data_IF_732349709137
#
_entry.id   IF_732349709137
#
_cell.length_a   1.000
_cell.length_b   1.000
_cell.length_c   1.000
_cell.angle_alpha   90.00
_cell.angle_beta   90.00
_cell.angle_gamma   90.00
#
_symmetry.space_group_name_H-M   'P 1'
#
loop_
_entity.id
_entity.type
_entity.pdbx_description
1 polymer ?
#
# COMPACT_ATOMS: atom_id res chain seq x y z
N UNK A 1 10.15 -53.47 -17.93
CA UNK A 1 8.79 -53.18 -17.61
C UNK A 1 7.83 -54.63 -17.80
N UNK A 2 8.60 -55.17 -19.24
CA UNK A 2 7.44 -56.00 -19.66
C UNK A 2 7.75 -56.97 -18.51
N UNK A 3 8.66 -57.59 -18.61
CA UNK A 3 9.18 -58.81 -17.51
C UNK A 3 8.59 -59.30 -16.31
N UNK A 4 8.19 -58.01 -15.82
CA UNK A 4 7.62 -57.94 -14.44
C UNK A 4 5.87 -58.54 -14.36
N UNK A 5 5.29 -57.23 -15.68
CA UNK A 5 4.24 -58.19 -15.68
C UNK A 5 3.94 -59.30 -16.09
N UNK A 6 4.30 -60.34 -16.90
CA UNK A 6 4.42 -61.60 -17.11
C UNK A 6 3.90 -62.39 -16.24
N UNK A 7 4.74 -62.06 -15.12
CA UNK A 7 5.12 -62.41 -13.91
C UNK A 7 3.69 -62.75 -13.14
N UNK A 8 3.23 -61.35 -13.11
CA UNK A 8 2.03 -61.17 -12.55
C UNK A 8 0.81 -61.68 -12.68
N UNK A 9 0.66 -61.94 -14.32
CA UNK A 9 -0.83 -62.71 -14.63
C UNK A 9 -0.57 -64.28 -14.28
N UNK A 10 0.22 -65.03 -14.13
CA UNK A 10 0.62 -66.18 -13.70
C UNK A 10 0.23 -66.56 -12.46
N UNK A 11 -0.34 -65.36 -11.51
CA UNK A 11 -0.43 -65.74 -9.91
C UNK A 11 -2.06 -65.22 -10.15
N UNK A 12 -2.62 -65.15 -11.22
CA UNK A 12 -4.19 -64.64 -10.92
C UNK A 12 -4.73 -63.06 -10.58
N UNK A 13 -3.85 -62.30 -9.82
CA UNK A 13 -3.56 -61.11 -9.65
C UNK A 13 -4.38 -59.90 -10.13
N UNK A 14 -4.64 -60.05 -11.29
CA UNK A 14 -5.45 -59.10 -12.03
C UNK A 14 -6.90 -58.54 -11.08
N UNK A 15 -7.12 -58.98 -10.17
CA UNK A 15 -8.34 -58.64 -9.40
C UNK A 15 -7.37 -57.51 -7.96
N UNK A 16 -6.34 -57.84 -8.08
CA UNK A 16 -5.51 -56.94 -7.27
C UNK A 16 -5.20 -55.49 -7.69
N UNK A 17 -5.31 -55.69 -9.00
CA UNK A 17 -4.95 -54.67 -10.01
C UNK A 17 -6.29 -53.89 -10.20
N UNK A 18 -7.37 -54.23 -9.94
CA UNK A 18 -8.75 -54.02 -10.05
C UNK A 18 -9.22 -52.98 -8.90
N UNK A 19 -8.78 -53.62 -7.42
CA UNK A 19 -8.80 -53.07 -6.39
C UNK A 19 -8.06 -51.90 -6.05
N UNK A 20 -6.65 -51.75 -6.74
CA UNK A 20 -5.74 -50.51 -6.85
C UNK A 20 -6.08 -49.71 -7.68
N UNK A 21 -7.55 -48.48 -6.89
CA UNK A 21 -7.87 -47.89 -7.66
C UNK A 21 -7.39 -46.83 -7.37
N UNK A 22 -6.42 -45.78 -8.55
CA UNK A 22 -5.53 -45.32 -8.85
C UNK A 22 -5.17 -44.02 -8.02
N UNK A 23 -4.16 -44.49 -6.72
CA UNK A 23 -4.05 -43.41 -5.70
C UNK A 23 -3.60 -41.91 -5.96
N UNK A 24 -3.64 -41.69 -7.22
CA UNK A 24 -3.32 -40.14 -7.37
C UNK A 24 -4.62 -39.27 -7.31
N UNK A 25 -5.68 -39.27 -6.90
CA UNK A 25 -7.01 -38.20 -6.75
C UNK A 25 -6.28 -38.31 -4.85
N UNK A 26 -5.86 -39.10 -4.38
CA UNK A 26 -5.50 -39.23 -2.55
C UNK A 26 -4.40 -37.81 -2.88
N UNK A 27 -3.67 -38.12 -3.47
CA UNK A 27 -1.93 -37.72 -3.44
C UNK A 27 -2.28 -36.24 -3.67
N UNK A 28 -3.05 -35.77 -5.00
CA UNK A 28 -3.35 -34.66 -5.26
C UNK A 28 -4.45 -33.83 -4.31
N UNK A 29 -5.07 -34.37 -3.80
CA UNK A 29 -5.88 -33.94 -2.37
C UNK A 29 -5.13 -33.71 -1.36
N UNK A 30 -4.16 -34.37 -0.92
CA UNK A 30 -3.18 -34.04 0.42
C UNK A 30 -2.15 -32.97 -0.19
N UNK A 31 -1.84 -32.84 -1.65
CA UNK A 31 -1.30 -31.76 -2.22
C UNK A 31 -1.68 -30.63 -1.98
N UNK A 32 -3.32 -30.48 -2.62
CA UNK A 32 -3.59 -28.99 -2.55
C UNK A 32 -4.32 -28.86 -0.99
N UNK A 33 -4.30 -29.67 0.19
CA UNK A 33 -4.60 -29.57 1.25
C UNK A 33 -3.51 -28.54 2.12
N UNK A 34 -2.14 -29.18 1.73
CA UNK A 34 -0.72 -28.45 2.00
C UNK A 34 -0.73 -27.16 1.59
N UNK A 35 -1.21 -26.91 0.49
CA UNK A 35 -1.41 -25.36 -0.29
C UNK A 35 -1.99 -25.02 0.41
N UNK A 36 -3.31 -25.19 0.47
CA UNK A 36 -4.09 -24.74 1.65
C UNK A 36 -3.39 -24.21 2.72
N UNK A 37 -3.23 -25.07 3.32
CA UNK A 37 -2.80 -25.13 4.96
C UNK A 37 -1.43 -23.74 4.68
N UNK A 38 -0.44 -23.70 3.72
CA UNK A 38 0.61 -22.75 3.51
C UNK A 38 0.01 -21.62 3.56
N UNK A 39 -1.09 -21.35 2.58
CA UNK A 39 -1.48 -20.40 2.23
C UNK A 39 -2.55 -19.33 3.13
N UNK A 40 -2.93 -20.55 4.39
CA UNK A 40 -3.69 -20.25 5.76
C UNK A 40 -2.64 -19.76 6.55
N UNK A 41 -1.22 -20.45 6.49
CA UNK A 41 -0.49 -20.15 7.54
C UNK A 41 0.31 -18.48 6.98
N UNK A 42 0.18 -18.20 5.77
CA UNK A 42 0.31 -17.18 5.25
C UNK A 42 -0.34 -15.59 5.70
N UNK A 43 -1.58 -15.98 5.98
CA UNK A 43 -2.44 -14.67 6.51
C UNK A 43 -1.35 -14.13 7.83
N UNK A 44 -1.92 -12.86 7.68
CA UNK A 44 -1.25 -12.10 8.62
C UNK A 44 -2.25 -11.25 9.60
N UNK A 45 -1.64 -11.02 10.62
CA UNK A 45 -2.30 -10.39 11.86
C UNK A 45 -3.17 -9.18 11.16
N UNK A 46 -4.33 -8.74 12.11
CA UNK A 46 -4.87 -7.17 11.39
C UNK A 46 -4.25 -6.25 11.87
N UNK A 47 -3.87 -5.41 11.42
CA UNK A 47 -3.48 -3.62 11.57
C UNK A 47 -4.36 -3.43 12.87
N UNK A 48 -3.76 -2.34 13.50
CA UNK A 48 -4.43 -2.64 15.29
C UNK A 48 -5.49 -1.38 14.70
N UNK A 49 -5.70 -0.30 13.77
CA UNK A 49 -7.15 -0.04 13.45
C UNK A 49 -7.87 -0.76 12.69
N UNK A 50 -7.81 -1.41 11.93
CA UNK A 50 -8.66 -2.64 11.51
C UNK A 50 -9.22 -3.41 12.43
N UNK A 51 -8.31 -4.29 13.49
CA UNK A 51 -9.03 -4.72 14.93
C UNK A 51 -9.95 -4.18 15.66
N UNK A 52 -9.19 -2.50 16.03
CA UNK A 52 -10.03 -1.73 16.87
C UNK A 52 -11.72 -1.61 16.06
N UNK A 53 -11.74 -1.06 14.72
CA UNK A 53 -12.82 -0.84 14.17
C UNK A 53 -13.50 -2.07 13.99
N UNK A 54 -13.62 -3.15 13.69
CA UNK A 54 -14.33 -4.93 13.54
C UNK A 54 -14.81 -5.08 15.44
N UNK A 55 -14.09 -4.41 15.95
CA UNK A 55 -14.20 -5.19 17.80
C UNK A 55 -15.26 -3.69 18.33
N UNK A 56 -15.21 -2.14 17.42
CA UNK A 56 -15.88 -1.64 18.09
C UNK A 56 -17.39 -1.85 17.20
N UNK A 57 -17.28 -2.60 16.07
CA UNK A 57 -18.44 -2.59 15.67
C UNK A 57 -19.30 -3.76 15.83
N UNK A 58 -18.67 -5.01 16.36
CA UNK A 58 -18.87 -6.27 17.31
C UNK A 58 -19.82 -5.92 18.34
N UNK A 59 -18.92 -5.29 19.17
CA UNK A 59 -19.60 -4.15 20.84
C UNK A 59 -20.33 -3.39 20.47
N UNK A 60 -20.96 -3.12 19.20
CA UNK A 60 -21.93 -2.13 18.90
C UNK A 60 -23.58 -2.88 18.62
N UNK A 61 -23.01 -3.66 17.34
CA UNK A 61 -23.95 -4.45 17.01
C UNK A 61 -24.69 -5.34 17.61
N UNK A 62 -23.83 -5.95 18.88
CA UNK A 62 -23.43 -7.35 19.61
C UNK A 62 -24.82 -8.51 18.96
N UNK A 63 -23.70 -9.55 18.38
CA UNK A 63 -24.19 -10.43 17.97
C UNK A 63 -24.76 -11.42 18.81
N UNK A 64 -25.65 -12.22 18.07
CA UNK A 64 -27.53 -12.53 19.12
C UNK A 64 -26.49 -14.33 20.14
N UNK A 65 -24.93 -14.40 19.78
CA UNK A 65 -24.38 -15.22 20.50
C UNK A 65 -23.68 -14.50 21.50
N UNK A 66 -23.54 -15.19 22.87
CA UNK A 66 -22.79 -14.45 24.35
C UNK A 66 -21.59 -14.65 24.11
N UNK A 67 -21.21 -14.95 23.42
CA UNK A 67 -19.36 -16.24 23.88
C UNK A 67 -18.61 -15.92 22.43
N UNK A 68 -18.41 -14.57 22.11
CA UNK A 68 -17.29 -14.24 21.38
C UNK A 68 -16.45 -13.80 22.00
N UNK A 69 -15.33 -14.51 22.62
CA UNK A 69 -14.44 -13.90 23.40
C UNK A 69 -12.94 -13.91 22.36
N UNK A 70 -13.35 -14.88 21.52
CA UNK A 70 -11.82 -14.46 19.99
C UNK A 70 -11.80 -12.97 19.56
N UNK A 71 -12.78 -12.47 19.46
CA UNK A 71 -12.69 -11.12 19.06
C UNK A 71 -11.86 -10.05 20.23
N UNK A 72 -11.90 -10.75 21.46
CA UNK A 72 -11.01 -9.87 22.53
C UNK A 72 -10.11 -10.16 22.17
N UNK A 73 -9.32 -11.37 21.29
CA UNK A 73 -7.73 -11.34 20.96
C UNK A 73 -7.56 -11.11 19.62
N UNK A 74 -6.63 -10.19 19.47
CA UNK A 74 -5.82 -9.85 18.10
C UNK A 74 -5.21 -11.01 17.74
N UNK A 75 -4.81 -11.77 18.42
CA UNK A 75 -4.09 -13.05 17.67
C UNK A 75 -5.08 -14.36 16.93
N UNK A 76 -6.18 -13.96 17.67
CA UNK A 76 -7.25 -15.24 16.96
C UNK A 76 -7.48 -14.58 15.57
N UNK A 77 -7.12 -13.34 15.11
CA UNK A 77 -8.27 -12.72 13.96
C UNK A 77 -6.88 -12.42 12.73
N UNK A 78 -7.76 -13.18 11.45
CA UNK A 78 -6.27 -13.09 10.69
C UNK A 78 -6.90 -11.97 9.22
N UNK A 79 -6.43 -11.36 8.72
CA UNK A 79 -6.63 -10.76 7.18
C UNK A 79 -7.04 -11.52 6.37
N UNK A 80 -7.91 -11.68 5.74
CA UNK A 80 -7.67 -12.51 4.51
C UNK A 80 -7.84 -11.83 3.10
N UNK A 81 -7.57 -10.81 3.38
CA UNK A 81 -6.76 -9.98 2.32
C UNK A 81 -5.06 -9.93 2.31
N UNK A 82 -4.53 -10.69 0.86
CA UNK A 82 -3.13 -10.74 0.91
C UNK A 82 -2.63 -9.63 1.43
N UNK A 83 -1.44 -9.87 2.75
CA UNK A 83 -1.00 -8.80 3.34
C UNK A 83 -0.04 -7.41 2.55
N UNK A 84 -0.77 -6.58 2.59
CA UNK A 84 -0.38 -5.35 2.03
C UNK A 84 1.04 -5.09 2.98
N UNK A 85 2.12 -4.95 2.23
CA UNK A 85 3.60 -4.92 2.35
C UNK A 85 3.13 -3.99 3.75
N UNK A 86 3.15 -2.86 4.19
CA UNK A 86 2.98 -1.65 4.14
C UNK A 86 1.81 -1.38 5.09
N UNK A 87 1.69 -1.49 6.11
CA UNK A 87 0.02 -1.59 7.01
C UNK A 87 -0.03 0.31 7.48
N UNK A 88 1.94 0.42 7.86
CA UNK A 88 2.23 1.80 8.39
C UNK A 88 1.65 2.99 7.47
N UNK A 89 2.08 2.89 6.20
CA UNK A 89 1.97 3.49 4.90
C UNK A 89 0.54 3.56 5.00
N UNK A 90 -0.44 2.88 4.93
CA UNK A 90 -1.71 2.96 4.83
C UNK A 90 -2.49 3.83 5.72
N UNK A 91 -1.45 3.56 6.77
CA UNK A 91 -1.93 4.82 8.25
C UNK A 91 -1.77 5.59 8.21
N UNK A 92 -0.64 6.05 7.91
CA UNK A 92 -0.03 7.07 7.70
C UNK A 92 -0.35 8.07 7.06
N UNK A 93 -0.82 7.27 5.73
CA UNK A 93 -1.66 7.77 4.30
C UNK A 93 -3.26 8.26 5.04
N UNK A 94 -4.14 7.51 5.56
CA UNK A 94 -5.25 7.76 6.23
C UNK A 94 -4.80 8.71 7.64
N UNK A 95 -3.66 9.24 8.36
CA UNK A 95 -3.58 10.02 9.38
C UNK A 95 -3.55 11.42 8.51
N UNK A 96 -2.82 11.25 7.37
CA UNK A 96 -2.78 12.61 6.74
C UNK A 96 -4.00 13.15 5.89
N UNK A 97 -4.62 12.03 5.21
CA UNK A 97 -5.92 12.14 4.89
C UNK A 97 -6.69 13.10 5.73
N UNK A 98 -6.92 12.29 6.75
CA UNK A 98 -8.02 13.21 7.75
C UNK A 98 -7.72 14.10 8.40
N UNK A 99 -5.79 14.86 8.60
CA UNK A 99 -5.61 15.85 8.31
C UNK A 99 -6.06 16.90 7.67
N UNK A 100 -5.50 16.53 6.63
CA UNK A 100 -5.88 17.40 5.09
C UNK A 100 -6.88 17.37 4.57
N UNK A 101 -8.00 16.60 4.88
CA UNK A 101 -8.94 16.36 4.10
C UNK A 101 -10.10 16.52 5.47
N UNK A 102 -10.13 17.21 6.12
CA UNK A 102 -11.07 17.49 7.51
C UNK A 102 -12.20 17.54 6.89
N UNK A 103 -13.25 17.60 7.89
CA UNK A 103 -15.13 17.90 7.98
C UNK A 103 -15.32 17.92 6.22
N UNK A 104 -14.99 19.42 5.43
CA UNK A 104 -15.00 19.89 4.51
C UNK A 104 -15.67 19.02 3.11
N UNK A 105 -14.45 17.72 3.30
CA UNK A 105 -14.56 17.07 2.01
C UNK A 105 -14.99 15.99 2.61
N UNK A 106 -15.48 15.57 3.71
CA UNK A 106 -15.65 14.07 4.27
C UNK A 106 -17.40 14.64 4.29
N UNK A 107 -17.64 15.76 4.00
CA UNK A 107 -19.22 15.93 3.90
C UNK A 107 -19.35 15.94 2.27
N UNK A 108 -18.83 16.10 1.20
CA UNK A 108 -18.31 15.87 0.50
C UNK A 108 -18.39 14.71 -0.69
N UNK A 109 -17.45 13.96 0.03
CA UNK A 109 -17.18 12.44 -0.17
C UNK A 109 -18.19 11.47 0.54
N UNK A 110 -19.01 11.24 1.60
CA UNK A 110 -20.37 11.19 2.05
C UNK A 110 -21.33 10.95 1.37
N UNK A 111 -21.51 10.20 0.13
CA UNK A 111 -22.13 10.27 -0.93
C UNK A 111 -22.95 9.36 -0.74
N UNK A 112 -24.21 10.52 -1.00
CA UNK A 112 -26.02 9.69 -0.82
C UNK A 112 -25.93 8.47 -1.35
N UNK A 113 -25.20 8.37 -1.97
CA UNK A 113 -25.84 6.63 -2.96
C UNK A 113 -25.40 5.67 -1.90
N UNK A 114 -24.66 5.29 -0.84
CA UNK A 114 -24.76 4.27 -0.07
C UNK A 114 -25.69 4.12 0.97
N UNK A 115 -26.53 5.05 1.13
CA UNK A 115 -27.66 5.17 2.09
C UNK A 115 -28.94 4.44 1.67
N UNK A 116 -28.39 3.98 0.31
CA UNK A 116 -29.54 2.98 -0.05
C UNK A 116 -29.52 1.32 0.22
N UNK A 117 -28.14 1.30 0.92
CA UNK A 117 -27.93 -0.34 1.45
C UNK A 117 -27.29 -0.38 2.80
N UNK A 118 -27.95 0.35 3.43
CA UNK A 118 -27.89 0.48 5.04
C UNK A 118 -28.97 1.36 5.36
N UNK A 119 -29.64 0.29 6.45
CA UNK A 119 -30.66 1.34 7.01
C UNK A 119 -30.16 2.39 8.28
N UNK A 120 -30.72 3.43 8.15
CA UNK A 120 -29.63 4.25 9.01
C UNK A 120 -30.30 4.06 10.09
N UNK A 121 -31.35 3.45 10.66
CA UNK A 121 -31.92 3.43 12.02
C UNK A 121 -30.65 2.41 12.78
N UNK A 122 -30.45 1.37 11.95
CA UNK A 122 -29.60 0.24 13.08
C UNK A 122 -28.01 -0.10 12.69
N UNK A 123 -27.63 0.61 11.76
CA UNK A 123 -26.03 0.49 11.47
C UNK A 123 -25.22 1.73 11.08
N UNK A 124 -24.59 2.45 12.00
CA UNK A 124 -23.62 3.39 12.01
C UNK A 124 -22.19 3.64 11.01
N UNK A 125 -22.35 2.62 10.54
CA UNK A 125 -21.22 1.77 9.16
C UNK A 125 -20.91 2.89 8.19
N UNK A 126 -19.98 3.37 7.94
CA UNK A 126 -19.46 4.16 7.30
C UNK A 126 -19.19 3.62 6.56
N UNK A 127 -18.63 3.29 5.71
CA UNK A 127 -18.33 1.98 4.55
C UNK A 127 -17.51 2.95 3.43
N UNK A 128 -16.72 3.55 3.65
CA UNK A 128 -15.74 4.68 2.92
C UNK A 128 -15.37 3.44 1.76
N UNK A 129 -15.39 4.23 0.22
CA UNK A 129 -14.90 3.95 -0.96
C UNK A 129 -13.60 4.05 -0.88
N UNK A 130 -12.84 2.91 -0.79
CA UNK A 130 -11.12 2.68 -1.09
C UNK A 130 -10.78 3.13 -2.43
N UNK A 131 -11.59 3.48 -3.39
CA UNK A 131 -11.36 3.94 -4.72
C UNK A 131 -10.89 5.34 -4.76
N UNK A 132 -12.05 6.12 -4.41
CA UNK A 132 -12.05 7.52 -4.17
C UNK A 132 -11.12 8.01 -3.46
N UNK A 133 -10.67 7.49 -2.62
CA UNK A 133 -9.50 7.82 -1.36
C UNK A 133 -8.32 7.54 -2.06
N UNK A 134 -8.17 6.52 -3.12
CA UNK A 134 -6.91 6.22 -3.53
C UNK A 134 -6.51 7.58 -4.89
N UNK A 135 -7.64 7.77 -5.51
CA UNK A 135 -7.85 8.87 -6.63
C UNK A 135 -7.12 10.29 -5.65
N UNK A 136 -8.24 10.69 -5.12
CA UNK A 136 -7.84 12.03 -3.99
C UNK A 136 -6.59 12.19 -3.65
N UNK A 137 -6.02 10.48 -2.90
CA UNK A 137 -4.18 11.07 -2.55
C UNK A 137 -3.36 10.90 -3.64
N UNK A 138 -3.65 10.65 -4.93
CA UNK A 138 -2.77 10.07 -6.29
C UNK A 138 -3.08 11.72 -6.40
N UNK A 139 -4.28 12.50 -6.39
CA UNK A 139 -4.11 13.63 -6.96
C UNK A 139 -2.87 14.46 -6.07
N UNK A 140 -3.35 14.57 -4.48
CA UNK A 140 -2.74 15.18 -3.93
C UNK A 140 -1.03 15.29 -3.94
N UNK A 141 -1.13 13.82 -3.84
CA UNK A 141 0.63 13.40 -3.91
C UNK A 141 1.48 14.13 -5.17
N UNK A 142 0.50 13.91 -6.21
CA UNK A 142 1.19 14.41 -7.44
C UNK A 142 1.12 16.55 -7.24
N UNK A 143 0.42 16.59 -6.58
CA UNK A 143 0.16 18.31 -6.51
C UNK A 143 1.35 18.39 -5.65
N UNK A 144 1.46 17.92 -4.35
CA UNK A 144 2.78 17.75 -3.66
C UNK A 144 3.90 17.92 -4.16
N UNK A 145 4.37 17.41 -5.05
CA UNK A 145 5.40 16.32 -5.93
C UNK A 145 5.94 17.36 -7.08
N UNK A 146 4.75 18.33 -8.26
CA UNK A 146 4.93 19.36 -8.48
C UNK A 146 5.34 20.58 -8.08
N UNK A 147 4.81 20.67 -6.37
CA UNK A 147 5.13 22.27 -5.79
C UNK A 147 6.68 21.91 -5.02
N UNK A 148 6.98 21.13 -4.75
CA UNK A 148 8.21 20.46 -4.92
C UNK A 148 8.98 20.78 -5.43
N UNK A 149 8.55 20.75 -6.94
CA UNK A 149 9.69 20.51 -8.43
C UNK A 149 9.92 22.27 -8.49
N UNK A 150 8.86 22.81 -8.18
CA UNK A 150 8.50 24.36 -8.51
C UNK A 150 9.20 25.45 -7.57
N UNK A 151 8.94 24.88 -6.86
CA UNK A 151 9.49 25.53 -4.77
C UNK A 151 10.90 26.00 -5.40
N UNK A 152 12.01 25.20 -5.70
CA UNK A 152 13.18 25.88 -5.35
C UNK A 152 13.50 26.65 -6.81
N UNK A 153 13.10 26.24 -7.40
CA UNK A 153 13.69 27.39 -9.27
C UNK A 153 12.76 28.43 -8.95
N UNK A 154 11.72 28.90 -7.86
CA UNK A 154 11.00 29.89 -7.64
C UNK A 154 12.05 30.68 -6.44
N UNK A 155 12.44 30.20 -5.97
CA UNK A 155 13.38 30.45 -4.31
C UNK A 155 14.40 31.23 -5.35
N UNK A 156 14.94 30.20 -5.43
CA UNK A 156 16.71 30.66 -6.63
C UNK A 156 16.26 32.08 -7.16
N UNK A 157 15.46 31.90 -8.19
CA UNK A 157 15.09 33.11 -9.06
C UNK A 157 14.92 34.20 -8.37
N UNK A 158 14.39 34.39 -7.26
CA UNK A 158 14.11 35.57 -6.56
C UNK A 158 15.64 35.80 -5.82
N UNK A 159 16.26 35.12 -5.38
CA UNK A 159 17.18 34.86 -4.70
C UNK A 159 18.54 35.36 -5.38
N UNK A 160 18.67 34.92 -6.86
CA UNK A 160 19.62 35.56 -7.44
C UNK A 160 19.13 36.77 -7.94
N UNK A 161 18.30 37.49 -7.83
CA UNK A 161 17.30 38.91 -8.11
C UNK A 161 18.19 39.97 -7.24
N UNK A 162 18.52 39.45 -5.89
CA UNK A 162 18.75 40.25 -4.95
C UNK A 162 20.46 39.99 -4.67
N UNK A 163 21.23 41.32 -5.60
CA UNK A 163 22.42 40.96 -5.74
C UNK A 163 23.30 41.10 -4.30
N UNK A 164 23.59 39.66 -3.07
CA UNK A 164 24.47 39.84 -2.42
C UNK A 164 25.41 38.60 -3.25
N UNK A 165 26.32 38.78 -3.85
CA UNK A 165 26.85 38.03 -4.82
C UNK A 165 27.67 36.43 -3.72
N UNK A 166 28.45 36.71 -2.79
CA UNK A 166 29.64 36.05 -1.25
C UNK A 166 28.85 34.73 -1.13
N UNK A 167 27.33 35.60 -0.29
CA UNK A 167 26.18 34.17 0.20
C UNK A 167 25.52 33.36 -0.37
N UNK A 168 25.83 33.92 -1.58
CA UNK A 168 24.49 33.30 -2.69
C UNK A 168 24.57 31.87 -2.64
N UNK A 169 25.87 31.30 -2.99
CA UNK A 169 26.47 29.80 -4.11
C UNK A 169 26.49 28.82 -2.21
N UNK A 170 27.02 29.38 -1.11
CA UNK A 170 26.90 27.78 -1.12
C UNK A 170 24.99 28.17 -0.14
N UNK A 171 24.46 29.32 -0.14
CA UNK A 171 22.92 29.23 0.22
C UNK A 171 22.28 28.58 -0.74
N UNK A 172 22.59 28.41 -2.31
CA UNK A 172 21.84 28.23 -3.40
C UNK A 172 22.17 26.26 -3.29
N UNK A 173 23.52 25.66 -2.65
CA UNK A 173 23.62 24.51 -3.02
C UNK A 173 23.01 23.70 -1.69
N UNK A 174 22.78 24.46 -0.41
CA UNK A 174 21.71 24.04 0.50
C UNK A 174 20.62 24.29 0.55
N UNK A 175 19.97 24.74 -0.27
CA UNK A 175 18.53 25.16 -0.17
C UNK A 175 18.35 23.59 -1.57
N UNK A 176 19.31 23.54 -2.78
CA UNK A 176 19.44 22.65 -3.39
C UNK A 176 19.13 20.59 -2.64
N UNK A 177 20.25 20.72 -2.08
CA UNK A 177 20.14 19.63 -1.23
C UNK A 177 18.80 19.02 -0.24
N UNK A 178 18.59 20.26 0.15
CA UNK A 178 17.30 20.53 1.27
C UNK A 178 16.03 19.97 0.72
N UNK A 179 15.82 20.72 -0.88
CA UNK A 179 14.53 20.33 -1.58
C UNK A 179 14.48 18.89 -2.55
N UNK A 180 15.66 18.74 -2.99
CA UNK A 180 15.91 17.23 -3.05
C UNK A 180 15.85 16.02 -2.25
N UNK A 181 16.25 16.37 -0.68
CA UNK A 181 15.96 14.83 0.22
C UNK A 181 14.93 15.22 0.38
N UNK A 182 13.92 16.11 0.29
CA UNK A 182 12.46 16.35 0.29
C UNK A 182 11.98 15.71 -0.28
N UNK A 183 11.88 15.94 -1.81
CA UNK A 183 11.56 15.49 -2.93
C UNK A 183 11.58 13.82 -3.35
N UNK A 184 13.08 13.33 -2.87
CA UNK A 184 13.03 11.79 -2.91
C UNK A 184 12.51 11.20 -1.00
N UNK A 185 12.11 12.21 -0.15
CA UNK A 185 11.21 11.36 0.82
C UNK A 185 9.78 11.71 0.68
N UNK A 186 9.14 12.59 -0.21
CA UNK A 186 8.18 12.73 -0.33
C UNK A 186 7.49 11.71 -1.38
N UNK A 187 8.47 10.84 -2.28
CA UNK A 187 8.21 10.07 -3.10
C UNK A 187 8.69 8.38 -2.16
N UNK A 188 9.44 8.51 -1.38
CA UNK A 188 9.86 7.04 -1.04
C UNK A 188 8.90 7.27 0.47
N UNK A 189 7.75 8.02 0.76
CA UNK A 189 6.99 7.67 1.97
C UNK A 189 5.55 7.34 1.46
N UNK A 190 5.21 8.19 0.16
CA UNK A 190 4.03 8.06 -0.28
C UNK A 190 3.80 7.66 -1.61
N UNK A 191 4.96 6.78 -2.39
CA UNK A 191 4.64 5.95 -3.07
C UNK A 191 5.35 4.68 -2.66
N UNK A 192 4.91 3.85 -4.04
CA UNK A 192 5.52 2.18 -3.68
C UNK A 192 6.72 2.80 -4.49
N UNK A 193 7.32 3.66 -4.95
CA UNK A 193 8.73 3.84 -5.73
C UNK A 193 9.45 2.62 -5.26
N UNK A 194 9.89 1.56 -6.35
CA UNK A 194 11.28 0.85 -5.56
C UNK A 194 12.94 2.18 -5.51
N UNK A 195 13.39 0.80 -4.77
CA UNK A 195 14.51 1.67 -4.29
C UNK A 195 15.26 2.77 -5.46
N UNK A 196 15.46 2.27 -7.04
CA UNK A 196 16.03 2.46 -8.09
C UNK A 196 15.20 3.59 -8.54
N UNK A 197 13.91 3.67 -8.29
CA UNK A 197 12.69 4.56 -8.92
C UNK A 197 13.14 5.90 -8.28
N UNK A 198 13.73 5.87 -7.08
CA UNK A 198 13.69 7.27 -6.13
C UNK A 198 14.67 7.34 -6.83
N UNK A 199 15.98 7.03 -6.66
CA UNK A 199 17.65 7.04 -6.92
C UNK A 199 17.29 8.17 -8.48
N UNK A 200 16.35 7.31 -9.44
CA UNK A 200 16.77 8.02 -10.80
C UNK A 200 15.78 8.78 -10.82
N UNK A 201 14.75 9.32 -10.10
CA UNK A 201 13.80 10.51 -10.01
C UNK A 201 14.99 11.71 -9.48
N UNK A 202 15.36 11.10 -8.26
CA UNK A 202 16.80 12.24 -7.63
C UNK A 202 17.60 12.90 -8.50
N UNK A 203 18.38 11.70 -9.55
CA UNK A 203 19.36 11.87 -10.26
C UNK A 203 18.62 13.06 -10.82
N UNK A 204 17.40 12.38 -11.77
CA UNK A 204 16.81 13.68 -12.53
C UNK A 204 16.61 15.22 -11.84
N UNK A 205 16.19 14.97 -11.21
CA UNK A 205 15.63 16.34 -10.29
C UNK A 205 17.32 17.13 -9.88
N UNK A 206 17.89 16.53 -9.36
CA UNK A 206 19.38 17.38 -9.39
C UNK A 206 19.75 17.88 -10.86
N UNK A 207 19.66 17.39 -11.49
CA UNK A 207 20.17 17.58 -13.20
C UNK A 207 18.98 18.67 -13.56
N UNK A 208 18.22 18.91 -13.12
CA UNK A 208 17.29 19.70 -14.08
C UNK A 208 17.73 21.44 -12.62
N UNK A 209 17.85 20.80 -11.68
CA UNK A 209 18.11 22.24 -10.74
C UNK A 209 19.59 22.33 -10.97
N UNK A 210 20.55 21.90 -11.15
CA UNK A 210 21.64 22.46 -11.42
C UNK A 210 21.71 23.07 -12.98
N UNK A 211 21.30 22.28 -13.86
CA UNK A 211 21.02 23.58 -15.60
C UNK A 211 20.66 24.65 -15.04
N UNK A 212 19.52 24.56 -14.02
CA UNK A 212 18.99 26.08 -13.78
C UNK A 212 19.88 27.01 -13.46
N UNK A 213 20.77 26.79 -12.02
CA UNK A 213 21.48 27.66 -11.45
C UNK A 213 22.71 27.95 -12.30
N UNK A 214 22.94 26.73 -13.46
CA UNK A 214 24.00 27.39 -14.24
C UNK A 214 23.46 28.24 -15.25
N UNK A 215 22.35 28.50 -15.61
CA UNK A 215 21.78 29.58 -16.24
C UNK A 215 21.59 31.07 -15.85
N UNK A 216 21.11 30.49 -14.38
CA UNK A 216 20.86 31.71 -13.85
C UNK A 216 22.18 32.36 -13.68
N UNK A 217 23.11 31.55 -13.39
CA UNK A 217 24.68 32.71 -12.93
C UNK A 217 25.28 33.15 -14.64
N UNK A 218 24.62 32.81 -15.61
CA UNK A 218 25.13 33.15 -17.03
C UNK A 218 24.71 34.48 -17.49
N UNK A 219 22.75 34.32 -16.59
CA UNK A 219 22.47 36.50 -17.00
C UNK A 219 22.51 36.86 -16.09
N UNK A 220 23.13 36.82 -14.85
CA UNK A 220 23.16 37.45 -13.85
C UNK A 220 25.06 38.13 -14.48
N UNK A 221 25.70 37.22 -15.40
CA UNK A 221 27.21 38.34 -15.41
C UNK A 221 27.16 38.45 -16.86
N UNK A 222 25.96 38.99 -17.63
CA UNK A 222 25.75 40.01 -19.06
C UNK A 222 25.39 41.20 -18.78
#
# INVERSE_FOLDING_TARGET
MALIEDKFSVYGLQKLKAKFKPHHAYQDTSAQLLIIARDLAAFTAPSSADYSSVKSYIQKVRPIVAEEEYILRKEDIVVLKPGREHSWLDEFVEKLLHKVFCKTVQAVFASLERRSKTDPAKSQVQLFSRERINIVVSLLLTATVLSLLVAPIYILYHLTRDNHADKTATTTIMILLVFTLLFSGVLSLFTRAKRHEILSAAAAYCAVLVVFIGNLGQISNN
#
